data_IF_467882510383
#
_entry.id   IF_467882510383
#
_cell.length_a   1.000
_cell.length_b   1.000
_cell.length_c   1.000
_cell.angle_alpha   90.00
_cell.angle_beta   90.00
_cell.angle_gamma   90.00
#
_symmetry.space_group_name_H-M   'P 1'
#
loop_
_entity.id
_entity.type
_entity.pdbx_description
1 polymer ?
#
# COMPACT_ATOMS: atom_id res chain seq x y z
N UNK A 1 -1.71 -32.41 2.65
CA UNK A 1 -0.44 -31.66 2.89
C UNK A 1 -0.93 -30.40 2.03
N UNK A 2 -1.57 -30.67 1.26
CA UNK A 2 -2.46 -29.31 0.50
C UNK A 2 -3.66 -28.60 1.37
N UNK A 3 -4.37 -28.92 2.07
CA UNK A 3 -5.04 -28.60 2.87
C UNK A 3 -4.31 -27.51 3.96
N UNK A 4 -3.09 -27.81 4.09
CA UNK A 4 -1.79 -26.50 5.35
C UNK A 4 -1.43 -25.75 4.21
N UNK A 5 -1.30 -26.16 3.20
CA UNK A 5 -0.61 -25.33 2.03
C UNK A 5 -1.49 -24.17 1.51
N UNK A 6 -2.67 -24.65 1.65
CA UNK A 6 -3.77 -23.56 1.21
C UNK A 6 -4.16 -22.63 2.49
N UNK A 7 -4.58 -23.16 3.53
CA UNK A 7 -4.22 -22.45 4.99
C UNK A 7 -3.63 -21.61 4.94
N UNK A 8 -1.91 -21.60 4.82
CA UNK A 8 -0.93 -20.59 4.97
C UNK A 8 -1.65 -19.66 3.74
N UNK A 9 -1.40 -20.10 2.41
CA UNK A 9 -1.80 -18.96 1.47
C UNK A 9 -2.73 -18.35 1.98
N UNK A 10 -3.90 -18.86 2.90
CA UNK A 10 -5.08 -17.81 3.00
C UNK A 10 -4.89 -16.71 3.69
N UNK A 11 -4.32 -17.47 4.96
CA UNK A 11 -3.68 -16.52 6.24
C UNK A 11 -2.59 -15.75 5.59
N UNK A 12 -1.87 -15.74 4.62
CA UNK A 12 -0.53 -14.77 4.26
C UNK A 12 -0.91 -13.95 3.38
N UNK A 13 -2.41 -14.42 2.57
CA UNK A 13 -2.85 -12.99 1.63
C UNK A 13 -3.79 -12.09 2.61
N UNK A 14 -4.66 -13.26 3.98
CA UNK A 14 -5.22 -12.00 4.22
C UNK A 14 -4.81 -10.87 5.33
N UNK A 15 -3.38 -11.44 5.85
CA UNK A 15 -2.52 -10.66 5.97
C UNK A 15 -2.02 -9.53 5.24
N UNK A 16 -2.01 -9.37 4.17
CA UNK A 16 -1.53 -8.89 2.84
C UNK A 16 -2.87 -7.40 2.68
N UNK A 17 -4.34 -8.14 2.64
CA UNK A 17 -5.09 -7.60 3.00
C UNK A 17 -5.14 -6.40 4.15
N UNK A 18 -3.96 -6.33 4.57
CA UNK A 18 -3.95 -5.36 6.19
C UNK A 18 -3.32 -4.21 5.81
N UNK A 19 -2.23 -4.52 4.61
CA UNK A 19 -1.72 -3.26 4.11
C UNK A 19 -2.60 -2.34 3.11
N UNK A 20 -3.49 -2.27 2.76
CA UNK A 20 -4.18 -0.80 2.63
C UNK A 20 -4.88 -0.59 3.32
N UNK A 21 -5.44 -1.03 4.72
CA UNK A 21 -6.09 -0.56 5.59
C UNK A 21 -4.74 0.31 6.67
N UNK A 22 -3.75 -0.46 7.18
CA UNK A 22 -2.47 -0.06 7.56
C UNK A 22 -2.35 1.34 7.04
N UNK A 23 -1.62 1.12 5.71
CA UNK A 23 -0.93 2.41 5.08
C UNK A 23 -2.56 3.54 5.25
N UNK A 24 -3.87 3.28 5.14
CA UNK A 24 -4.88 4.38 4.98
C UNK A 24 -4.94 5.12 6.15
N UNK A 25 -4.89 4.58 7.47
CA UNK A 25 -4.75 4.70 9.17
C UNK A 25 -3.56 5.67 9.15
N UNK A 26 -2.26 4.65 8.65
CA UNK A 26 -0.92 5.61 8.89
C UNK A 26 -1.16 7.36 7.95
N UNK A 27 -1.64 6.92 6.65
CA UNK A 27 -2.15 8.37 5.98
C UNK A 27 -3.16 9.39 6.74
N UNK A 28 -4.02 8.88 7.12
CA UNK A 28 -4.71 10.05 8.21
C UNK A 28 -4.35 10.62 9.03
N UNK A 29 -3.22 9.43 10.06
CA UNK A 29 -2.35 9.93 10.97
C UNK A 29 -1.33 10.84 10.65
N UNK A 30 -1.33 11.40 9.21
CA UNK A 30 0.03 11.87 8.82
C UNK A 30 1.21 11.48 8.51
N UNK A 31 1.39 10.27 9.32
CA UNK A 31 2.78 9.60 9.31
C UNK A 31 3.58 9.37 7.97
N UNK A 32 2.59 9.10 7.10
CA UNK A 32 2.96 8.14 5.48
C UNK A 32 2.03 9.24 4.70
N UNK A 33 3.02 9.91 3.26
CA UNK A 33 1.55 10.13 2.38
C UNK A 33 1.93 9.50 0.92
N UNK A 34 1.10 9.76 0.44
CA UNK A 34 0.75 9.29 -0.94
C UNK A 34 2.07 9.32 -1.78
N UNK A 35 2.72 9.90 -1.82
CA UNK A 35 3.90 10.41 -2.33
C UNK A 35 4.90 10.09 -1.87
N UNK A 36 5.41 9.67 -1.41
CA UNK A 36 5.86 9.10 -0.12
C UNK A 36 6.17 7.81 -0.35
N UNK A 37 4.95 7.14 -0.31
CA UNK A 37 4.14 5.76 -0.82
C UNK A 37 5.26 5.87 -2.20
N UNK A 38 4.72 7.11 -3.08
CA UNK A 38 5.41 6.65 -4.75
C UNK A 38 6.83 6.30 -5.01
N UNK A 39 7.06 7.30 -3.89
CA UNK A 39 9.14 7.50 -4.25
C UNK A 39 9.41 5.75 -3.43
N UNK A 40 8.47 4.80 -2.55
CA UNK A 40 9.57 3.98 -2.32
C UNK A 40 8.59 2.48 -3.43
N UNK A 41 7.70 2.61 -4.05
CA UNK A 41 7.14 1.66 -4.93
C UNK A 41 8.17 0.56 -5.73
N UNK A 42 9.66 1.30 -5.49
CA UNK A 42 10.97 0.02 -6.04
C UNK A 42 11.07 -1.07 -4.89
N UNK A 43 11.07 -0.59 -3.60
CA UNK A 43 11.10 -1.28 -2.25
C UNK A 43 10.10 -2.42 -2.44
N UNK A 44 8.63 -1.50 -2.67
CA UNK A 44 7.36 -2.88 -2.33
C UNK A 44 7.47 -3.79 -3.27
N UNK A 45 8.02 -3.48 -4.89
CA UNK A 45 8.38 -4.50 -5.89
C UNK A 45 9.52 -5.64 -5.12
N UNK A 46 10.15 -4.94 -4.85
CA UNK A 46 11.28 -6.02 -3.95
C UNK A 46 10.69 -7.05 -3.11
N UNK A 47 10.28 -6.42 -2.07
CA UNK A 47 9.37 -6.72 -1.00
C UNK A 47 8.59 -8.13 -1.42
N UNK A 48 7.47 -7.32 -2.48
CA UNK A 48 6.70 -8.71 -2.50
C UNK A 48 6.94 -10.20 -3.34
N UNK A 49 8.24 -9.54 -3.96
CA UNK A 49 8.69 -10.82 -5.11
C UNK A 49 9.27 -11.45 -3.94
N UNK A 50 9.81 -10.84 -2.97
CA UNK A 50 10.34 -11.78 -2.29
C UNK A 50 9.44 -12.51 -1.36
N UNK A 51 8.45 -12.25 -0.78
CA UNK A 51 7.93 -12.69 0.01
C UNK A 51 6.69 -13.71 -0.60
N UNK A 52 6.50 -13.45 -2.22
CA UNK A 52 5.98 -14.35 -3.10
C UNK A 52 6.98 -15.57 -3.09
N UNK A 53 8.51 -15.54 -3.04
CA UNK A 53 9.31 -16.69 -3.49
C UNK A 53 9.11 -17.44 -2.41
N UNK A 54 8.65 -17.03 -0.86
CA UNK A 54 8.82 -17.85 0.28
C UNK A 54 8.05 -18.62 0.52
N UNK A 55 6.38 -17.94 0.19
CA UNK A 55 5.13 -18.42 0.12
C UNK A 55 4.52 -19.48 -0.97
N UNK A 56 5.02 -19.38 -2.41
CA UNK A 56 5.02 -20.22 -3.27
C UNK A 56 6.35 -21.13 -3.25
N UNK A 57 6.44 -22.41 -3.52
CA UNK A 57 6.95 -23.02 -4.34
C UNK A 57 7.38 -22.17 -5.69
N UNK A 58 9.06 -22.51 -5.81
CA UNK A 58 9.57 -21.57 -7.13
C UNK A 58 8.88 -21.86 -8.58
N UNK A 59 8.01 -21.38 -8.59
CA UNK A 59 6.84 -21.81 -10.14
C UNK A 59 6.58 -20.17 -10.20
N UNK A 60 7.11 -19.69 -11.65
CA UNK A 60 7.37 -18.55 -11.88
C UNK A 60 5.91 -17.99 -12.07
N UNK A 61 5.08 -18.65 -12.34
CA UNK A 61 3.31 -18.52 -13.06
C UNK A 61 2.84 -17.81 -11.57
N UNK A 62 2.62 -18.54 -10.54
CA UNK A 62 1.74 -18.75 -9.29
C UNK A 62 2.79 -17.50 -8.41
N UNK A 63 3.95 -17.43 -8.82
CA UNK A 63 4.59 -16.19 -8.31
C UNK A 63 4.11 -14.76 -8.88
N UNK A 64 3.66 -14.66 -10.14
CA UNK A 64 3.76 -13.74 -10.83
C UNK A 64 2.13 -13.43 -10.37
N UNK A 65 1.25 -14.23 -10.30
CA UNK A 65 -0.21 -13.85 -10.31
C UNK A 65 -0.19 -13.23 -8.58
N UNK A 66 0.65 -14.03 -7.68
CA UNK A 66 0.61 -13.47 -5.91
C UNK A 66 1.46 -11.96 -6.52
N UNK A 67 2.56 -11.72 -7.35
CA UNK A 67 2.67 -10.62 -7.20
C UNK A 67 1.98 -9.28 -8.00
N UNK A 68 1.08 -9.84 -8.67
CA UNK A 68 -0.08 -8.64 -9.15
C UNK A 68 -1.18 -8.73 -8.30
N UNK A 69 -1.75 -9.81 -7.48
CA UNK A 69 -2.32 -9.59 -6.62
C UNK A 69 -2.07 -8.50 -5.54
N UNK A 70 -1.01 -8.66 -4.60
CA UNK A 70 -0.43 -7.88 -3.74
C UNK A 70 0.20 -6.81 -4.09
N UNK A 71 0.92 -6.40 -5.19
CA UNK A 71 0.91 -4.99 -5.94
C UNK A 71 -0.16 -4.15 -5.99
N UNK A 72 -0.87 -4.93 -6.63
CA UNK A 72 -2.22 -4.63 -7.00
C UNK A 72 -3.45 -3.80 -5.18
N UNK A 73 -2.94 -4.56 -4.50
CA UNK A 73 -3.41 -4.10 -3.15
C UNK A 73 -2.20 -2.89 -2.49
N UNK A 74 -0.99 -2.89 -3.22
CA UNK A 74 0.08 -1.42 -2.73
C UNK A 74 -0.57 -0.51 -3.58
N UNK A 75 -1.03 -0.34 -4.63
CA UNK A 75 -1.30 0.55 -4.97
C UNK A 75 -2.99 0.79 -4.79
N UNK A 76 -4.03 0.05 -4.58
CA UNK A 76 -5.35 0.48 -4.17
C UNK A 76 -4.98 1.17 -3.09
N UNK A 77 -3.91 0.77 -1.69
CA UNK A 77 -3.73 1.72 -0.49
C UNK A 77 -3.12 2.71 -1.06
N UNK A 78 -1.97 3.16 -1.68
CA UNK A 78 -1.79 4.43 -2.07
C UNK A 78 -3.41 5.10 -2.71
N UNK A 79 -3.57 4.82 -3.29
CA UNK A 79 -4.79 5.47 -3.67
C UNK A 79 -6.12 5.71 -3.02
N UNK A 80 -6.12 5.22 -1.86
CA UNK A 80 -6.52 5.10 -0.62
C UNK A 80 -6.12 6.35 0.09
N UNK A 81 -4.82 6.50 0.50
CA UNK A 81 -3.92 7.40 1.51
C UNK A 81 -3.98 8.52 0.78
N UNK A 82 -4.17 8.57 -0.60
CA UNK A 82 -4.24 9.97 -1.44
C UNK A 82 -5.49 11.04 -1.84
N UNK A 83 -6.42 9.85 -1.34
CA UNK A 83 -7.87 10.46 -0.83
C UNK A 83 -8.42 10.91 0.60
N UNK A 84 -7.52 10.25 1.19
CA UNK A 84 -7.92 10.77 2.33
C UNK A 84 -6.79 11.85 2.95
N UNK A 85 -5.59 12.32 2.38
CA UNK A 85 -4.84 13.11 2.22
C UNK A 85 -5.49 14.51 1.32
N UNK A 86 -6.29 14.61 0.39
CA UNK A 86 -7.07 15.43 -0.49
C UNK A 86 -8.30 15.93 0.48
N UNK A 87 -8.70 15.15 1.02
CA UNK A 87 -10.11 15.69 1.51
C UNK A 87 -9.57 16.08 3.18
N UNK A 88 -8.81 15.90 3.62
CA UNK A 88 -7.87 16.48 4.79
C UNK A 88 -7.18 18.15 4.51
N UNK A 89 -6.75 18.10 2.99
CA UNK A 89 -7.04 19.64 2.95
C UNK A 89 -7.59 20.47 2.12
N UNK A 90 -8.83 19.92 1.57
CA UNK A 90 -10.19 20.33 1.56
C UNK A 90 -10.48 21.40 3.11
N UNK A 91 -10.24 20.26 4.08
CA UNK A 91 -10.82 20.81 5.19
C UNK A 91 -10.29 21.56 5.87
N UNK A 92 -8.76 21.41 5.55
CA UNK A 92 -8.19 22.99 6.01
C UNK A 92 -8.19 23.96 5.73
N UNK A 93 -8.44 23.62 4.02
CA UNK A 93 -9.07 24.84 3.56
C UNK A 93 -10.18 25.93 4.02
N UNK A 94 -10.95 25.06 3.96
CA UNK A 94 -12.71 25.53 4.32
C UNK A 94 -12.49 26.24 5.34
N UNK A 95 -11.68 25.57 6.68
CA UNK A 95 -11.55 25.97 8.34
C UNK A 95 -10.20 27.46 7.86
N UNK A 96 -10.21 27.70 6.51
CA UNK A 96 -8.35 29.06 6.85
C UNK A 96 -7.42 28.96 7.75
N UNK A 97 -6.80 27.08 7.49
CA UNK A 97 -6.02 27.38 8.44
C UNK A 97 -4.78 26.19 7.30
N UNK A 98 -5.23 26.57 5.60
CA UNK A 98 -4.28 25.82 4.78
C UNK A 98 -3.38 27.04 4.76
N UNK A 99 -2.41 27.15 4.95
CA UNK A 99 -0.77 28.02 4.97
C UNK A 99 -0.76 27.48 3.73
N UNK A 100 -0.05 28.42 2.70
CA UNK A 100 -0.19 28.42 1.09
C UNK A 100 1.84 27.89 0.82
N UNK A 101 2.50 27.93 2.27
CA UNK A 101 4.21 27.80 2.00
C UNK A 101 3.88 25.66 1.69
N UNK A 102 3.09 25.10 2.29
CA UNK A 102 3.23 23.45 1.37
C UNK A 102 2.65 23.49 0.07
N UNK A 103 2.68 24.68 -0.76
CA UNK A 103 2.79 24.42 -2.02
C UNK A 103 3.98 24.57 -3.02
N UNK A 104 5.08 25.43 -2.24
CA UNK A 104 5.93 25.52 -2.91
C UNK A 104 7.04 24.35 -2.62
N UNK A 105 6.96 23.37 -1.86
CA UNK A 105 7.90 22.13 -2.39
C UNK A 105 7.45 21.45 -3.19
N UNK A 106 6.04 21.38 -3.66
CA UNK A 106 5.74 20.63 -5.37
C UNK A 106 5.81 20.75 -6.24
N UNK A 107 6.50 21.78 -6.61
CA UNK A 107 7.14 22.41 -7.65
C UNK A 107 8.74 22.13 -8.08
#
# INVERSE_FOLDING_TARGET
EYLSLTIKFIVAFGLCFQLPVLLTLMGKAGRVSSEGLGNVRKYAVVAILLLAALVTPPDVITQVILFVVVYGLYEISIFLVRRVETKRDEKLREEGYFDDEDEEDLL
#
